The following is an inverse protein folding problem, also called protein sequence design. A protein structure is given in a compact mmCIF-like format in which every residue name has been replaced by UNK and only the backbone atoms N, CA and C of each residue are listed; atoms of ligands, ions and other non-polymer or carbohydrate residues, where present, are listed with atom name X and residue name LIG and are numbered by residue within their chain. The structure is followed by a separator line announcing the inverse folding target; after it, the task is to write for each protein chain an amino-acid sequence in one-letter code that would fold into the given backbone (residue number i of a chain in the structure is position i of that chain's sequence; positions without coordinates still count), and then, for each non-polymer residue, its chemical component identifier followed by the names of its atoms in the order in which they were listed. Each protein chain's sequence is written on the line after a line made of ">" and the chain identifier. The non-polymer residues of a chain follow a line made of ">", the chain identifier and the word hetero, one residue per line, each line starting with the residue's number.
data_IF_473495125539
#
_entry.id   IF_473495125539
#
_cell.length_a   1.000
_cell.length_b   1.000
_cell.length_c   1.000
_cell.angle_alpha   90.00
_cell.angle_beta   90.00
_cell.angle_gamma   90.00
#
_symmetry.space_group_name_H-M   'P 1'
#
loop_
_entity.id
_entity.type
_entity.pdbx_description
1 polymer ?
#
# COMPACT_ATOMS: atom_id res chain seq x y z
N UNK A 1 7.25 11.85 -27.84
CA UNK A 1 5.81 11.91 -27.91
C UNK A 1 5.32 10.72 -27.99
N UNK A 2 4.18 10.04 -26.87
CA UNK A 2 4.07 8.52 -26.97
C UNK A 2 2.66 8.86 -28.37
N UNK A 3 3.37 7.70 -29.09
CA UNK A 3 2.03 7.46 -30.11
C UNK A 3 0.71 7.07 -29.62
N UNK A 4 -0.55 7.54 -29.57
CA UNK A 4 -1.68 6.86 -29.16
C UNK A 4 -2.02 5.43 -29.04
N UNK A 5 -2.28 4.75 -28.40
CA UNK A 5 -2.38 3.26 -28.08
C UNK A 5 -3.75 2.83 -29.39
N UNK A 6 -3.16 2.09 -30.31
CA UNK A 6 -4.25 1.01 -31.07
C UNK A 6 -4.60 0.53 -30.02
N UNK A 7 -6.41 0.70 -30.42
CA UNK A 7 -7.56 0.65 -29.85
C UNK A 7 -8.14 -0.51 -30.75
N UNK A 8 -8.39 -1.81 -30.03
CA UNK A 8 -9.54 -2.64 -31.09
C UNK A 8 -10.53 -3.12 -30.16
N UNK A 9 -11.90 -2.91 -30.75
CA UNK A 9 -12.80 -3.18 -30.01
C UNK A 9 -13.34 -4.64 -30.31
N UNK A 10 -13.47 -5.21 -29.31
CA UNK A 10 -14.27 -6.24 -29.62
C UNK A 10 -15.91 -7.08 -29.07
N UNK A 11 -16.70 -6.29 -29.54
CA UNK A 11 -18.48 -6.97 -29.07
C UNK A 11 -18.63 -8.38 -29.18
N UNK A 12 -19.29 -8.68 -27.92
CA UNK A 12 -19.61 -9.67 -27.45
C UNK A 12 -21.59 -9.77 -26.85
N UNK A 13 -21.92 -10.53 -27.75
CA UNK A 13 -23.40 -11.20 -27.38
C UNK A 13 -23.52 -11.54 -26.16
N UNK A 14 -22.28 -12.71 -25.55
CA UNK A 14 -22.21 -13.13 -24.08
C UNK A 14 -22.67 -11.87 -23.08
N UNK A 15 -22.16 -10.82 -23.62
CA UNK A 15 -21.55 -9.93 -22.40
C UNK A 15 -23.16 -9.17 -22.39
N UNK A 16 -23.69 -8.77 -21.05
CA UNK A 16 -24.91 -7.91 -21.28
C UNK A 16 -24.73 -6.42 -20.55
N UNK A 17 -23.29 -6.28 -19.87
CA UNK A 17 -23.35 -5.28 -18.81
C UNK A 17 -21.64 -4.94 -18.73
N UNK A 18 -21.14 -5.64 -19.03
CA UNK A 18 -19.92 -5.48 -18.58
C UNK A 18 -18.87 -5.05 -19.91
N UNK A 19 -18.11 -3.42 -19.23
CA UNK A 19 -17.25 -3.46 -20.57
C UNK A 19 -15.89 -3.14 -19.84
N UNK A 20 -14.76 -3.56 -20.56
CA UNK A 20 -13.60 -4.39 -20.07
C UNK A 20 -12.54 -3.87 -21.19
N UNK A 21 -10.84 -3.75 -20.53
CA UNK A 21 -10.08 -3.30 -21.45
C UNK A 21 -8.83 -4.06 -20.57
N UNK A 22 -7.64 -4.61 -22.05
CA UNK A 22 -6.25 -5.03 -21.94
C UNK A 22 -5.62 -4.62 -22.65
N UNK A 23 -4.55 -4.91 -22.18
CA UNK A 23 -3.41 -4.54 -23.06
C UNK A 23 -2.97 -5.84 -23.35
N UNK A 24 -2.72 -6.04 -25.06
CA UNK A 24 -1.62 -7.13 -25.45
C UNK A 24 -0.92 -6.38 -26.73
N UNK A 25 0.52 -6.22 -26.02
CA UNK A 25 1.39 -5.28 -26.85
C UNK A 25 0.99 -3.94 -26.86
N UNK A 26 1.57 -3.54 -27.79
CA UNK A 26 0.57 -1.76 -28.42
C UNK A 26 -0.63 -1.83 -28.56
N UNK A 27 -1.05 -2.96 -28.53
CA UNK A 27 -2.71 -3.08 -28.63
C UNK A 27 -3.27 -2.84 -27.29
N UNK A 28 -4.67 -1.90 -27.05
CA UNK A 28 -5.66 -1.88 -26.27
C UNK A 28 -6.61 -2.63 -26.39
N UNK A 29 -7.39 -3.81 -26.15
CA UNK A 29 -8.62 -4.49 -26.49
C UNK A 29 -9.59 -3.91 -25.73
N UNK A 30 -10.55 -3.25 -25.98
CA UNK A 30 -11.92 -3.10 -25.31
C UNK A 30 -12.93 -4.14 -25.95
N UNK A 31 -13.40 -4.20 -24.54
CA UNK A 31 -14.65 -5.72 -25.14
C UNK A 31 -16.02 -5.18 -23.93
N UNK A 32 -16.71 -4.88 -25.42
CA UNK A 32 -17.93 -4.30 -25.33
C UNK A 32 -19.11 -5.23 -25.19
N UNK A 33 -20.54 -5.02 -25.01
CA UNK A 33 -21.73 -5.49 -25.31
C UNK A 33 -21.90 -5.33 -26.43
N UNK A 34 -22.62 -6.47 -27.58
CA UNK A 34 -22.98 -6.56 -28.83
C UNK A 34 -24.26 -5.62 -29.15
N UNK A 35 -24.75 -5.13 -27.97
CA UNK A 35 -25.98 -4.05 -28.30
C UNK A 35 -25.80 -2.86 -28.42
N UNK A 36 -24.73 -2.52 -27.67
CA UNK A 36 -24.25 -1.40 -27.42
C UNK A 36 -24.03 -0.47 -28.34
N UNK A 37 -24.64 1.15 -28.12
CA UNK A 37 -25.02 2.03 -29.88
C UNK A 37 -23.40 2.20 -29.78
N UNK A 38 -23.09 3.04 -31.36
CA UNK A 38 -21.73 3.69 -31.49
C UNK A 38 -22.02 5.53 -30.56
N UNK A 39 -22.69 5.78 -30.35
CA UNK A 39 -22.26 6.90 -29.67
C UNK A 39 -22.04 6.33 -27.71
N UNK A 40 -22.07 5.59 -27.57
CA UNK A 40 -22.51 4.81 -26.05
C UNK A 40 -20.43 3.92 -26.45
N UNK A 41 -20.28 3.31 -27.17
CA UNK A 41 -19.03 2.58 -27.75
C UNK A 41 -18.00 3.60 -27.65
N UNK A 42 -18.01 4.69 -28.24
CA UNK A 42 -17.00 6.07 -28.14
C UNK A 42 -16.42 6.12 -26.83
N UNK A 43 -18.00 6.67 -26.05
CA UNK A 43 -17.33 7.05 -24.46
C UNK A 43 -16.63 6.30 -23.99
N UNK A 44 -17.57 4.91 -23.88
CA UNK A 44 -16.86 3.61 -23.04
C UNK A 44 -15.52 3.38 -23.46
N UNK A 45 -15.31 3.29 -24.95
CA UNK A 45 -13.37 3.04 -25.49
C UNK A 45 -12.93 4.13 -24.83
N UNK A 46 -13.05 5.55 -24.66
CA UNK A 46 -12.08 6.50 -24.47
C UNK A 46 -11.85 6.20 -22.43
N UNK A 47 -13.06 5.81 -21.77
CA UNK A 47 -13.34 5.85 -20.93
C UNK A 47 -11.75 4.75 -20.24
N UNK A 48 -12.30 3.59 -20.60
CA UNK A 48 -11.51 2.44 -20.43
C UNK A 48 -9.94 2.37 -20.55
N UNK A 49 -9.97 2.73 -22.26
CA UNK A 49 -8.19 3.36 -22.60
C UNK A 49 -7.73 4.41 -21.14
N UNK A 50 -8.60 5.66 -21.13
CA UNK A 50 -8.12 6.20 -19.97
C UNK A 50 -7.56 5.33 -18.50
N UNK A 51 -8.86 4.94 -17.96
CA UNK A 51 -8.42 3.92 -17.17
C UNK A 51 -7.43 3.07 -16.98
N UNK A 52 -7.21 2.22 -18.16
CA UNK A 52 -6.12 1.21 -18.13
C UNK A 52 -5.04 2.09 -18.45
N UNK A 53 -4.61 3.09 -19.15
CA UNK A 53 -3.63 4.22 -19.11
C UNK A 53 -3.25 4.84 -17.58
N UNK A 54 -3.63 4.88 -16.55
CA UNK A 54 -3.95 6.00 -15.47
C UNK A 54 -3.36 4.01 -14.58
N UNK A 55 -4.65 3.11 -14.59
CA UNK A 55 -3.84 1.69 -14.07
C UNK A 55 -2.21 1.71 -13.93
N UNK A 56 -1.86 1.53 -15.55
CA UNK A 56 -0.37 1.20 -15.87
C UNK A 56 -0.01 2.23 -15.45
N UNK A 57 -0.09 3.16 -15.62
CA UNK A 57 1.05 4.48 -14.64
C UNK A 57 1.24 4.20 -13.64
N UNK A 58 -0.07 3.78 -12.56
CA UNK A 58 0.29 3.95 -11.21
C UNK A 58 1.14 2.61 -11.15
N UNK A 59 1.22 1.58 -11.87
CA UNK A 59 2.02 0.23 -11.76
C UNK A 59 3.40 0.62 -12.31
N UNK A 60 4.06 1.50 -12.75
CA UNK A 60 5.20 1.80 -13.30
C UNK A 60 5.45 2.99 -12.42
N UNK A 61 4.58 3.07 -11.07
CA UNK A 61 5.39 4.46 -10.57
C UNK A 61 6.02 3.99 -9.50
N UNK A 62 7.27 5.32 -9.55
CA UNK A 62 8.49 4.86 -8.39
C UNK A 62 7.99 4.83 -6.94
N UNK A 63 6.24 5.46 -6.85
CA UNK A 63 5.71 5.07 -5.47
C UNK A 63 5.56 3.77 -5.44
N UNK A 64 4.71 3.32 -6.05
CA UNK A 64 4.55 1.45 -6.06
C UNK A 64 5.84 0.45 -6.14
N UNK A 65 7.23 0.99 -6.95
CA UNK A 65 8.25 -0.01 -6.61
C UNK A 65 7.92 0.27 -5.09
N UNK A 66 8.17 1.08 -4.62
CA UNK A 66 9.25 1.69 -3.42
C UNK A 66 7.64 0.85 -2.35
N UNK A 67 6.23 0.42 -2.35
CA UNK A 67 5.41 -0.39 -1.75
C UNK A 67 5.41 -1.64 -1.87
N UNK A 68 5.91 -2.03 -3.39
CA UNK A 68 6.29 -3.71 -3.57
C UNK A 68 7.78 -3.92 -2.83
N UNK A 69 8.69 -3.04 -2.68
CA UNK A 69 10.05 -3.67 -2.21
C UNK A 69 9.48 -3.26 -0.19
N UNK A 70 8.79 -2.57 0.42
CA UNK A 70 8.19 -2.57 1.62
C UNK A 70 7.77 -3.29 1.98
N UNK A 71 6.51 -4.15 1.08
CA UNK A 71 5.60 -5.17 1.74
C UNK A 71 7.00 -6.64 1.12
N UNK A 72 7.56 -6.54 0.33
CA UNK A 72 8.76 -8.12 0.20
C UNK A 72 9.48 -7.61 1.84
N UNK A 73 9.96 -6.73 2.01
CA UNK A 73 10.27 -6.32 3.27
C UNK A 73 9.94 -6.84 4.68
N UNK A 74 8.71 -6.33 4.26
CA UNK A 74 7.50 -6.95 5.83
C UNK A 74 7.66 -8.45 5.61
N UNK A 75 7.67 -9.17 4.77
CA UNK A 75 7.53 -10.83 4.62
C UNK A 75 8.56 -11.41 4.98
N UNK A 76 10.10 -10.67 4.60
CA UNK A 76 11.21 -11.07 5.26
C UNK A 76 11.20 -11.00 6.75
N UNK A 77 10.75 -10.00 7.43
CA UNK A 77 11.18 -9.17 8.70
C UNK A 77 10.00 -10.49 9.33
N UNK A 78 8.28 -10.62 9.00
CA UNK A 78 7.79 -11.44 9.55
C UNK A 78 8.54 -12.93 9.74
N UNK A 79 9.01 -13.68 8.42
CA UNK A 79 9.58 -14.63 8.72
C UNK A 79 10.94 -14.90 9.63
N UNK A 80 11.60 -13.48 9.98
CA UNK A 80 12.63 -13.82 10.84
C UNK A 80 12.49 -13.41 12.47
N UNK A 81 11.52 -12.55 12.62
CA UNK A 81 10.73 -12.25 13.54
C UNK A 81 9.31 -12.78 14.78
N UNK A 82 8.81 -13.18 13.62
CA UNK A 82 7.45 -12.90 14.08
C UNK A 82 6.80 -14.81 13.23
N UNK A 83 8.06 -15.70 12.56
CA UNK A 83 8.05 -16.98 12.59
C UNK A 83 6.97 -17.35 11.50
N UNK A 84 6.90 -16.26 10.15
CA UNK A 84 6.17 -15.86 9.11
C UNK A 84 4.39 -16.29 9.69
N UNK A 85 3.98 -15.48 10.79
CA UNK A 85 2.73 -15.62 10.88
C UNK A 85 2.08 -14.33 10.94
N UNK A 86 2.77 -13.33 10.44
CA UNK A 86 2.17 -11.95 10.19
C UNK A 86 2.32 -11.47 8.65
N UNK A 87 1.53 -12.13 8.12
CA UNK A 87 0.58 -11.91 6.44
C UNK A 87 0.29 -10.37 5.85
N UNK A 88 1.34 -9.33 5.92
CA UNK A 88 -0.12 -8.44 5.29
C UNK A 88 -0.66 -8.44 3.97
N UNK A 89 -1.77 -7.94 4.07
CA UNK A 89 -2.36 -7.92 2.56
C UNK A 89 -1.91 -6.93 1.70
N UNK A 90 -1.32 -5.60 2.46
CA UNK A 90 -0.79 -4.34 1.56
C UNK A 90 0.24 -3.94 2.81
N UNK A 91 1.35 -3.37 2.10
CA UNK A 91 2.37 -2.47 3.13
C UNK A 91 2.42 -1.28 1.76
N UNK A 92 2.29 -0.12 2.46
CA UNK A 92 1.90 1.07 1.07
C UNK A 92 2.59 2.36 1.94
N UNK A 93 3.76 3.18 1.37
CA UNK A 93 3.93 4.56 1.46
C UNK A 93 2.57 5.56 1.74
N UNK A 94 1.95 6.10 2.93
CA UNK A 94 1.35 6.89 2.55
C UNK A 94 2.06 8.71 2.79
N UNK A 95 1.50 9.52 2.24
CA UNK A 95 1.76 11.15 2.94
C UNK A 95 2.48 10.93 3.95
N UNK A 96 2.64 11.91 4.59
CA UNK A 96 3.24 12.24 5.99
C UNK A 96 2.03 12.38 6.88
N UNK A 97 2.17 11.65 7.90
CA UNK A 97 0.99 11.22 8.88
C UNK A 97 1.17 12.63 10.13
N UNK A 98 0.06 13.18 10.57
CA UNK A 98 0.27 14.01 11.45
C UNK A 98 0.86 13.27 13.43
N UNK A 99 0.24 12.70 13.71
CA UNK A 99 0.42 12.13 15.18
C UNK A 99 1.31 10.52 15.08
N UNK A 100 1.32 9.32 14.01
CA UNK A 100 2.00 8.22 13.90
C UNK A 100 2.95 8.14 13.33
N UNK A 101 3.67 7.20 13.43
CA UNK A 101 5.01 6.90 11.83
C UNK A 101 4.23 6.06 10.89
N UNK A 102 3.30 4.72 11.36
CA UNK A 102 2.99 3.50 10.90
C UNK A 102 1.50 3.91 11.32
N UNK A 103 0.61 2.61 10.71
CA UNK A 103 -0.72 2.15 11.17
C UNK A 103 -0.78 1.18 9.97
N UNK A 104 -0.97 0.16 11.36
CA UNK A 104 -1.88 -1.44 11.34
C UNK A 104 -3.66 -1.06 11.31
N UNK A 105 -4.46 -1.67 10.39
CA UNK A 105 -5.77 -2.30 9.78
C UNK A 105 -5.77 -3.77 10.15
N UNK A 106 -5.90 -4.36 11.02
CA UNK A 106 -5.61 -5.99 11.22
C UNK A 106 -6.69 -6.73 10.82
N UNK A 107 -7.72 -6.09 10.64
CA UNK A 107 -9.36 -6.79 9.91
C UNK A 107 -9.17 -7.11 8.32
N UNK A 108 -8.04 -5.49 7.55
CA UNK A 108 -8.12 -5.62 6.06
C UNK A 108 -6.60 -6.05 5.70
N UNK A 109 -5.65 -6.59 7.01
CA UNK A 109 -4.44 -7.11 6.98
C UNK A 109 -3.62 -5.49 6.07
N UNK A 110 -3.85 -4.58 6.33
CA UNK A 110 -3.05 -3.41 5.38
C UNK A 110 -2.33 -2.34 6.78
N UNK A 111 -0.90 -2.05 6.11
CA UNK A 111 -0.07 -1.16 6.67
C UNK A 111 0.30 -0.22 6.19
N UNK A 112 0.26 0.85 6.66
CA UNK A 112 0.25 2.55 6.22
C UNK A 112 1.36 2.48 6.43
N UNK A 113 2.85 3.15 6.58
CA UNK A 113 3.96 3.94 6.37
C UNK A 113 3.92 5.56 6.11
N UNK A 114 4.14 6.35 6.98
CA UNK A 114 4.11 7.49 7.05
C UNK A 114 5.74 8.13 6.19
N UNK A 115 5.80 8.77 4.99
CA UNK A 115 6.99 9.14 3.86
C UNK A 115 7.53 9.99 4.62
N UNK A 116 7.30 10.35 6.07
CA UNK A 116 9.02 10.79 6.89
C UNK A 116 9.57 10.51 7.32
N UNK A 117 9.48 8.81 7.27
CA UNK A 117 10.39 7.55 7.33
C UNK A 117 11.40 6.54 5.89
N UNK A 118 10.99 7.67 5.07
CA UNK A 118 11.86 7.61 3.41
C UNK A 118 13.35 8.37 3.40
N UNK A 119 13.59 8.93 4.05
CA UNK A 119 14.72 8.97 4.96
C UNK A 119 15.74 8.41 6.14
N UNK A 120 14.81 8.24 6.86
CA UNK A 120 15.20 7.60 7.93
C UNK A 120 15.93 6.03 7.39
N UNK A 121 16.94 5.59 8.55
CA UNK A 121 17.96 4.44 8.47
C UNK A 121 17.31 3.26 8.11
N UNK A 122 17.32 2.17 7.29
CA UNK A 122 16.42 1.31 7.11
C UNK A 122 16.45 0.70 8.35
N UNK A 123 17.38 -0.12 9.25
CA UNK A 123 16.74 -0.34 10.25
C UNK A 123 15.68 0.06 11.16
N UNK A 124 15.31 1.65 11.12
CA UNK A 124 14.52 2.27 11.97
C UNK A 124 13.11 1.69 11.36
N UNK A 125 12.92 2.24 9.78
CA UNK A 125 11.92 1.46 9.03
C UNK A 125 11.49 -0.26 9.66
N UNK A 126 12.13 -0.73 9.23
CA UNK A 126 12.61 -2.36 9.71
C UNK A 126 11.95 -2.60 11.20
N UNK A 127 12.17 -1.65 11.86
CA UNK A 127 11.53 -1.58 13.72
C UNK A 127 10.05 -1.54 13.40
N UNK A 128 9.68 -0.12 12.64
CA UNK A 128 8.35 0.18 12.63
C UNK A 128 7.64 -0.89 11.62
N UNK A 129 7.94 -1.83 11.05
CA UNK A 129 7.26 -2.67 10.14
C UNK A 129 6.97 -4.04 11.13
N UNK A 130 7.92 -4.14 11.89
CA UNK A 130 8.11 -5.35 13.17
C UNK A 130 6.71 -5.04 13.80
N UNK A 131 6.78 -3.90 14.22
CA UNK A 131 5.94 -3.36 15.55
C UNK A 131 4.36 -3.48 14.32
N UNK A 132 4.08 -2.82 13.14
CA UNK A 132 2.58 -2.66 12.71
C UNK A 132 2.41 -4.30 12.01
N UNK A 133 3.55 -5.20 12.11
CA UNK A 133 3.33 -6.73 11.67
C UNK A 133 2.90 -6.96 12.61
N UNK A 134 3.14 -6.88 13.80
CA UNK A 134 2.90 -7.78 15.55
C UNK A 134 1.14 -7.19 16.03
N UNK A 135 0.91 -6.23 14.97
CA UNK A 135 -0.60 -5.79 15.44
C UNK A 135 -1.45 -6.87 14.61
N UNK A 136 -1.13 -7.53 13.57
CA UNK A 136 -1.71 -8.69 12.98
C UNK A 136 -1.97 -9.85 13.91
N UNK A 137 -1.21 -9.84 14.80
CA UNK A 137 -1.41 -10.92 15.76
C UNK A 137 -1.70 -10.93 17.05
N UNK A 138 -1.37 -9.62 17.53
CA UNK A 138 -1.47 -9.23 18.95
C UNK A 138 -2.26 -7.45 18.42
N UNK A 139 -3.17 -7.25 18.95
CA UNK A 139 -4.23 -6.18 18.59
C UNK A 139 -3.58 -4.89 19.84
N UNK A 140 -3.30 -5.42 20.67
CA UNK A 140 -2.69 -4.28 22.15
C UNK A 140 -1.42 -4.34 22.59
N UNK A 141 -0.74 -3.43 22.87
CA UNK A 141 0.50 -3.41 23.29
C UNK A 141 0.70 -4.24 24.51
N UNK A 142 0.41 -5.09 25.03
CA UNK A 142 0.56 -5.80 26.23
C UNK A 142 2.15 -6.69 26.20
N UNK A 143 2.01 -7.51 26.83
CA UNK A 143 3.09 -8.15 27.22
C UNK A 143 3.67 -9.35 26.11
N UNK A 144 2.23 -9.58 25.67
CA UNK A 144 2.49 -10.54 24.33
C UNK A 144 3.32 -9.63 23.07
N UNK A 145 2.23 -8.59 22.74
CA UNK A 145 2.66 -8.09 22.14
C UNK A 145 4.37 -7.32 21.80
N UNK A 146 4.78 -6.89 23.07
CA UNK A 146 6.22 -7.02 23.55
C UNK A 146 7.23 -8.13 23.03
N UNK A 147 6.93 -8.70 23.96
CA UNK A 147 8.08 -9.83 23.28
C UNK A 147 8.05 -10.56 22.08
N UNK A 148 7.13 -10.17 21.45
CA UNK A 148 6.97 -10.26 20.08
C UNK A 148 8.31 -9.06 19.09
N UNK A 149 7.77 -8.03 19.29
CA UNK A 149 8.41 -6.48 18.77
C UNK A 149 10.00 -7.08 19.34
N UNK A 150 10.60 -7.03 20.69
CA UNK A 150 11.71 -7.16 21.18
C UNK A 150 12.65 -8.39 20.54
N UNK A 151 11.87 -9.19 19.35
CA UNK A 151 12.66 -10.08 19.06
C UNK A 151 13.49 -9.30 18.09
N UNK A 152 12.89 -8.18 17.77
CA UNK A 152 14.27 -7.39 16.65
C UNK A 152 15.36 -6.49 16.98
N UNK A 153 16.15 -7.02 16.83
CA UNK A 153 17.42 -6.66 17.68
C UNK A 153 18.20 -4.81 17.87
N UNK A 154 17.26 -4.10 17.17
CA UNK A 154 17.30 -2.75 16.97
C UNK A 154 16.47 -2.05 17.79
N UNK A 155 15.07 -2.68 18.53
CA UNK A 155 14.25 -2.14 18.91
C UNK A 155 14.08 -1.17 19.58
N UNK A 156 15.11 -0.83 20.65
CA UNK A 156 15.09 0.04 22.07
C UNK A 156 15.92 1.42 20.96
N UNK A 157 16.85 1.02 20.48
CA UNK A 157 17.63 2.05 19.57
C UNK A 157 16.66 2.33 18.53
N UNK A 158 16.03 2.14 18.15
CA UNK A 158 15.13 2.19 16.84
C UNK A 158 14.06 3.63 17.32
N UNK A 159 13.32 3.20 18.58
CA UNK A 159 12.81 3.99 19.42
C UNK A 159 13.15 5.19 19.80
N UNK A 160 14.34 5.33 20.77
CA UNK A 160 14.93 6.46 20.92
C UNK A 160 15.20 7.44 19.14
N UNK A 161 15.44 6.53 18.09
CA UNK A 161 15.79 7.09 17.15
C UNK A 161 14.28 8.04 16.86
N UNK A 162 13.27 7.73 16.90
CA UNK A 162 11.89 8.14 16.67
C UNK A 162 11.52 9.03 17.53
N UNK A 163 11.77 9.19 18.99
CA UNK A 163 11.62 9.78 20.01
C UNK A 163 12.40 11.35 19.42
N UNK A 164 13.66 10.29 19.27
CA UNK A 164 14.59 12.34 19.17
C UNK A 164 14.32 12.86 17.64
N UNK A 165 13.61 12.22 16.44
CA UNK A 165 13.12 13.02 15.53
C UNK A 165 11.69 13.39 15.53
N UNK A 166 10.37 13.07 16.84
CA UNK A 166 9.60 13.51 17.04
C UNK A 166 9.86 15.18 17.51
N UNK A 167 11.13 15.31 18.51
CA UNK A 167 11.33 16.23 19.47
C UNK A 167 11.77 17.29 18.71
N UNK A 168 12.99 17.18 17.72
CA UNK A 168 13.60 17.42 17.07
C UNK A 168 12.59 18.18 15.59
N UNK A 169 11.62 17.73 15.57
CA UNK A 169 10.25 18.02 14.79
C UNK A 169 9.60 18.36 15.00
N UNK A 170 9.34 19.23 16.10
CA UNK A 170 8.45 19.94 16.93
C UNK A 170 7.40 18.53 17.04
N UNK A 171 6.77 17.69 16.48
CA UNK A 171 5.75 16.57 16.02
C UNK A 171 5.25 16.48 17.38
N UNK A 172 4.07 16.66 18.33
CA UNK A 172 4.01 15.85 19.16
C UNK A 172 3.81 14.26 18.95
N UNK A 173 4.57 13.71 17.75
CA UNK A 173 4.15 12.61 17.59
C UNK A 173 4.78 11.81 18.59
N UNK A 174 3.80 10.96 19.37
CA UNK A 174 3.52 9.64 20.49
C UNK A 174 4.14 8.47 19.69
N UNK A 175 5.66 8.00 19.85
CA UNK A 175 6.03 6.52 19.16
C UNK A 175 4.72 5.42 18.93
N UNK A 176 5.55 4.90 18.14
CA UNK A 176 4.88 3.72 17.48
C UNK A 176 3.41 3.17 18.16
N UNK A 177 3.69 4.08 19.48
CA UNK A 177 2.47 3.44 20.78
C UNK A 177 1.21 4.53 20.47
N UNK A 178 0.42 4.37 19.67
CA UNK A 178 -0.49 5.59 19.74
C UNK A 178 -1.68 4.45 19.63
N UNK A 179 -2.20 4.39 21.02
CA UNK A 179 -3.20 4.03 21.05
C UNK A 179 -4.87 3.71 19.71
N UNK A 180 -5.28 2.72 19.56
CA UNK A 180 -6.24 2.50 18.58
C UNK A 180 -7.49 3.69 19.03
N UNK A 181 -7.54 4.34 19.11
CA UNK A 181 -8.34 5.22 18.87
C UNK A 181 -8.75 6.49 17.64
N UNK A 182 -9.99 5.43 17.11
CA UNK A 182 -11.25 6.32 16.34
C UNK A 182 -10.53 7.20 15.51
N UNK A 183 -10.19 7.52 14.48
CA UNK A 183 -9.77 8.68 13.81
C UNK A 183 -11.38 8.69 12.71
N UNK A 184 -11.89 10.12 12.92
CA UNK A 184 -12.99 10.29 12.61
C UNK A 184 -12.91 11.05 11.02
N UNK A 185 -12.01 10.67 10.38
CA UNK A 185 -11.73 10.93 9.00
C UNK A 185 -11.56 9.99 7.88
N UNK A 186 -12.93 9.37 7.35
CA UNK A 186 -12.82 8.76 5.94
C UNK A 186 -12.92 9.80 4.54
#
# INVERSE_FOLDING_TARGET
>A
MANPPVVEIRRSSRRQRMVSARREGDTVIVFIPGWMSESEELRWVDEMVRRLERSEARRRSPARKGDDELRRRSLELSRWYLEGRAEPVSVRWVPPMRTRWASCTPVDGTIRVSERLRDAPGWVVDYVLVHELTHLLEPGHDARFWAWVQRYPRTERAMGYLEGLSAAAGLGLTGVDGDSGDDPDG
#
